data_IF_354495227848
#
_entry.id   IF_354495227848
#
_cell.length_a   1.000
_cell.length_b   1.000
_cell.length_c   1.000
_cell.angle_alpha   90.00
_cell.angle_beta   90.00
_cell.angle_gamma   90.00
#
_symmetry.space_group_name_H-M   'P 1'
#
loop_
_entity.id
_entity.type
_entity.pdbx_description
1 polymer ?
#
# COMPACT_ATOMS: atom_id res chain seq x y z
N UNK A 1 53.51 -0.56 67.37
CA UNK A 1 52.92 0.56 67.97
C UNK A 1 51.93 0.37 69.08
N UNK A 2 51.98 0.45 70.73
CA UNK A 2 51.26 0.01 71.69
C UNK A 2 49.69 0.10 71.03
N UNK A 3 48.74 -0.75 71.52
CA UNK A 3 47.43 -0.81 71.26
C UNK A 3 47.40 -0.20 72.60
N UNK A 4 46.85 0.88 72.22
CA UNK A 4 46.01 1.84 73.25
C UNK A 4 44.53 1.61 73.60
N UNK A 5 43.70 0.55 73.22
CA UNK A 5 42.61 -0.38 73.50
C UNK A 5 42.27 -0.46 74.61
N UNK A 6 43.30 -1.44 75.13
CA UNK A 6 42.95 -1.76 76.66
C UNK A 6 43.01 -0.29 77.42
N UNK A 7 43.99 1.03 77.66
CA UNK A 7 43.15 1.90 78.39
C UNK A 7 42.47 2.41 78.55
N UNK A 8 41.45 2.31 77.44
CA UNK A 8 39.78 2.75 77.45
C UNK A 8 39.65 2.06 78.47
N UNK A 9 39.56 1.20 79.09
CA UNK A 9 38.47 -0.26 79.56
C UNK A 9 38.57 0.44 80.73
N UNK A 10 37.22 0.71 81.84
CA UNK A 10 37.10 0.63 83.11
C UNK A 10 37.32 -0.41 83.64
N UNK A 11 37.84 -1.53 83.02
CA UNK A 11 38.39 -2.84 83.95
C UNK A 11 39.51 -3.11 84.07
N UNK A 12 40.63 -2.13 83.16
CA UNK A 12 41.57 -2.43 83.39
C UNK A 12 42.74 -2.93 84.20
N UNK A 13 43.44 -4.21 84.21
CA UNK A 13 43.94 -4.11 85.29
C UNK A 13 45.55 -4.38 84.47
N UNK A 14 46.15 -3.66 85.73
CA UNK A 14 47.61 -3.42 84.68
C UNK A 14 48.55 -4.22 84.97
N UNK A 15 48.34 -4.88 86.29
CA UNK A 15 49.53 -5.92 85.95
C UNK A 15 49.02 -7.42 85.48
N UNK A 16 48.04 -7.69 84.47
CA UNK A 16 47.72 -8.72 83.46
C UNK A 16 48.27 -7.76 82.10
N UNK A 17 48.28 -6.64 82.08
CA UNK A 17 49.04 -5.99 80.70
C UNK A 17 49.66 -6.16 80.65
N UNK A 18 50.74 -5.01 82.17
CA UNK A 18 52.44 -5.41 81.84
C UNK A 18 52.94 -6.93 81.95
N UNK A 19 52.35 -7.96 82.25
CA UNK A 19 52.51 -9.44 81.70
C UNK A 19 52.66 -9.87 80.55
N UNK A 20 51.47 -9.66 80.04
CA UNK A 20 51.79 -9.85 78.33
C UNK A 20 52.58 -9.04 77.97
N UNK A 21 52.58 -7.85 77.65
CA UNK A 21 53.80 -6.89 77.39
C UNK A 21 55.31 -7.45 77.60
N UNK A 22 55.53 -8.06 78.92
CA UNK A 22 56.84 -8.62 78.89
C UNK A 22 56.71 -10.12 78.14
N UNK A 23 55.77 -10.82 78.10
CA UNK A 23 55.79 -12.29 77.48
C UNK A 23 56.27 -12.13 75.96
N UNK A 24 55.68 -11.16 75.36
CA UNK A 24 56.08 -10.11 73.95
C UNK A 24 57.49 -10.09 73.98
N UNK A 25 58.17 -9.75 74.94
CA UNK A 25 59.75 -9.95 74.77
C UNK A 25 60.77 -10.87 73.80
N UNK A 26 61.98 -9.92 73.36
CA UNK A 26 62.52 -10.91 72.79
C UNK A 26 63.34 -11.74 73.47
N UNK A 27 64.09 -12.97 73.54
CA UNK A 27 64.31 -14.25 74.39
C UNK A 27 65.55 -13.48 74.73
N UNK A 28 66.35 -12.55 73.89
CA UNK A 28 67.85 -12.02 74.09
C UNK A 28 67.96 -10.94 75.30
N UNK A 29 66.97 -10.19 75.41
CA UNK A 29 66.45 -9.22 75.68
C UNK A 29 66.91 -8.97 77.56
N UNK A 30 67.05 -7.93 78.16
CA UNK A 30 66.98 -8.46 79.37
C UNK A 30 66.32 -7.07 79.70
N UNK A 31 64.88 -8.02 80.72
CA UNK A 31 63.78 -7.64 81.25
C UNK A 31 63.92 -5.84 81.31
N UNK A 32 64.96 -5.50 82.34
CA UNK A 32 64.83 -4.04 82.87
C UNK A 32 64.83 -3.17 81.42
N UNK A 33 65.36 -3.32 80.74
CA UNK A 33 65.85 -2.79 79.11
C UNK A 33 64.69 -2.83 78.60
N UNK A 34 63.82 -3.85 78.46
CA UNK A 34 62.42 -3.80 77.51
C UNK A 34 61.50 -2.99 78.55
N UNK A 35 61.31 -3.14 80.07
CA UNK A 35 60.56 -2.34 80.96
C UNK A 35 60.95 -0.68 80.75
N UNK A 36 62.32 -0.47 80.43
CA UNK A 36 62.76 1.13 80.63
C UNK A 36 62.06 1.49 79.46
N UNK A 37 62.11 0.52 78.10
CA UNK A 37 61.68 0.94 76.82
C UNK A 37 60.27 1.06 76.53
N UNK A 38 59.25 0.35 77.36
CA UNK A 38 58.22 0.15 77.10
C UNK A 38 57.29 1.42 77.99
N UNK A 39 58.19 1.82 79.50
CA UNK A 39 58.02 3.06 80.18
C UNK A 39 58.20 4.49 79.00
N UNK A 40 58.87 4.10 78.65
CA UNK A 40 59.66 5.54 77.59
C UNK A 40 58.46 5.60 76.62
N UNK A 41 58.08 4.35 75.96
CA UNK A 41 56.92 4.68 75.00
C UNK A 41 55.79 4.83 75.17
N UNK A 42 55.32 4.36 76.61
CA UNK A 42 54.15 4.78 77.42
C UNK A 42 54.08 6.30 77.55
N UNK A 43 55.39 6.95 78.24
CA UNK A 43 55.03 8.41 78.35
C UNK A 43 55.20 9.49 77.38
N UNK A 44 56.03 9.08 76.21
CA UNK A 44 56.29 9.32 74.69
C UNK A 44 54.74 9.47 74.57
N UNK A 45 54.23 8.47 74.39
CA UNK A 45 52.10 8.55 73.80
C UNK A 45 51.26 9.30 74.39
N UNK A 46 51.90 9.25 76.21
CA UNK A 46 50.67 10.24 76.73
C UNK A 46 51.36 11.60 77.34
N UNK A 47 52.23 11.86 76.48
CA UNK A 47 52.80 13.57 76.51
C UNK A 47 52.28 13.72 74.89
N UNK A 48 52.06 12.65 73.76
CA UNK A 48 52.07 13.39 72.26
C UNK A 48 49.99 12.70 72.34
N UNK A 49 49.42 12.56 73.62
CA UNK A 49 48.17 12.59 73.69
C UNK A 49 47.54 13.52 74.50
N UNK A 50 48.57 14.29 75.73
CA UNK A 50 48.25 15.48 76.32
C UNK A 50 48.20 16.80 75.26
N UNK A 51 49.20 16.67 74.71
CA UNK A 51 49.65 17.61 73.60
C UNK A 51 48.59 17.56 72.45
N UNK A 52 48.04 16.62 71.69
CA UNK A 52 47.24 16.82 70.69
C UNK A 52 45.72 17.15 71.32
N UNK A 53 45.08 16.75 72.66
CA UNK A 53 44.60 17.13 73.29
C UNK A 53 44.15 18.61 73.42
N UNK A 54 45.21 19.02 73.71
CA UNK A 54 45.34 20.63 74.16
C UNK A 54 45.25 21.35 72.74
N UNK A 55 46.20 20.70 71.45
CA UNK A 55 45.76 21.28 70.33
C UNK A 55 44.23 21.17 69.69
N UNK A 56 44.11 20.45 69.81
CA UNK A 56 42.61 20.06 69.58
C UNK A 56 41.45 21.18 70.49
N UNK A 57 41.35 20.64 71.62
CA UNK A 57 40.97 21.58 72.57
C UNK A 57 41.06 23.04 72.09
N UNK A 58 42.25 23.63 71.87
CA UNK A 58 42.22 25.21 71.86
C UNK A 58 41.67 25.44 70.21
N UNK A 59 41.81 24.71 69.29
CA UNK A 59 41.36 24.76 67.91
C UNK A 59 39.27 24.49 67.93
N UNK A 60 39.19 23.81 69.09
CA UNK A 60 38.22 23.73 69.24
C UNK A 60 36.96 25.09 70.08
N UNK A 61 37.41 25.31 71.01
CA UNK A 61 37.64 26.79 71.83
C UNK A 61 37.32 27.83 70.60
N UNK A 62 38.25 27.56 69.64
CA UNK A 62 37.91 29.05 68.40
C UNK A 62 36.79 28.66 67.56
N UNK A 63 36.37 27.23 66.83
CA UNK A 63 36.09 27.09 65.65
C UNK A 63 34.44 26.81 66.55
N UNK A 64 34.34 26.60 67.14
CA UNK A 64 32.57 26.17 67.86
C UNK A 64 31.99 27.54 68.09
N UNK A 65 32.75 28.82 68.75
CA UNK A 65 31.73 29.69 68.46
C UNK A 65 31.79 30.59 67.64
N UNK A 66 32.45 30.31 66.64
CA UNK A 66 32.36 30.80 65.10
C UNK A 66 31.11 30.08 64.43
N UNK A 67 31.01 28.48 64.09
CA UNK A 67 30.04 27.79 63.87
C UNK A 67 28.90 28.13 63.71
N UNK A 68 28.93 28.29 65.62
CA UNK A 68 27.77 28.86 66.05
C UNK A 68 27.19 30.09 65.62
N UNK A 69 28.13 31.31 65.84
CA UNK A 69 27.62 33.09 65.01
C UNK A 69 27.08 32.18 63.37
N UNK A 70 27.90 31.59 62.77
CA UNK A 70 27.54 31.06 61.49
C UNK A 70 26.23 30.36 60.97
N UNK A 71 25.76 28.98 61.73
CA UNK A 71 24.56 28.70 62.05
C UNK A 71 23.51 29.89 62.42
N UNK A 72 23.75 30.85 63.52
CA UNK A 72 22.55 31.97 63.65
C UNK A 72 22.71 32.71 62.38
N UNK A 73 23.64 33.24 61.57
CA UNK A 73 23.67 34.38 60.81
C UNK A 73 22.95 33.27 59.47
N UNK A 74 23.16 32.02 59.35
CA UNK A 74 22.08 31.36 58.40
C UNK A 74 20.66 31.17 58.31
N UNK A 75 20.30 31.03 59.54
CA UNK A 75 19.19 31.12 60.06
C UNK A 75 18.96 32.31 60.22
N UNK A 76 18.53 33.51 60.28
CA UNK A 76 18.26 34.71 59.97
C UNK A 76 18.61 35.05 58.08
N UNK A 77 19.09 34.71 57.83
CA UNK A 77 18.63 34.74 56.34
C UNK A 77 18.02 33.82 55.37
N UNK A 78 18.09 32.55 56.12
CA UNK A 78 16.98 31.50 55.37
C UNK A 78 15.14 32.36 56.15
N UNK A 79 15.22 32.82 57.15
CA UNK A 79 13.97 33.68 57.45
C UNK A 79 13.98 34.72 56.62
N UNK A 80 14.85 35.60 56.26
CA UNK A 80 14.50 36.56 55.25
C UNK A 80 14.20 36.41 53.93
N UNK A 81 14.85 34.94 53.49
CA UNK A 81 14.48 34.26 52.56
C UNK A 81 13.32 33.86 52.20
N UNK A 82 13.07 33.52 53.15
CA UNK A 82 11.38 32.83 53.37
C UNK A 82 10.19 33.95 53.60
N UNK A 83 10.49 34.61 53.93
CA UNK A 83 9.48 36.78 53.92
C UNK A 83 9.61 37.08 52.49
N UNK A 84 10.57 36.97 52.09
CA UNK A 84 10.96 37.51 50.71
C UNK A 84 10.26 36.56 49.94
N UNK A 85 10.10 35.49 49.78
CA UNK A 85 9.84 34.18 48.61
C UNK A 85 7.92 33.94 49.15
N UNK A 86 7.83 34.05 50.49
CA UNK A 86 6.11 34.31 50.60
C UNK A 86 5.52 36.04 50.45
N UNK A 87 6.22 37.07 50.06
CA UNK A 87 5.44 38.03 49.61
C UNK A 87 5.71 38.00 47.91
N UNK A 88 7.14 37.51 47.22
CA UNK A 88 7.25 37.26 46.11
C UNK A 88 5.76 36.10 45.41
N UNK A 89 5.23 35.08 46.10
CA UNK A 89 4.29 34.72 45.86
C UNK A 89 2.50 35.12 46.26
N UNK A 90 2.92 35.75 46.87
CA UNK A 90 1.44 36.66 47.42
C UNK A 90 1.16 37.46 46.12
N UNK A 91 2.45 38.38 45.84
CA UNK A 91 2.29 39.40 44.58
C UNK A 91 2.26 38.40 42.97
N UNK A 92 2.67 36.85 42.93
CA UNK A 92 2.25 36.86 42.31
C UNK A 92 0.61 36.11 41.75
N UNK A 93 0.04 35.42 43.46
CA UNK A 93 -1.10 35.19 43.01
C UNK A 93 -1.62 36.57 42.87
N UNK A 94 -1.61 37.62 43.53
CA UNK A 94 -2.87 38.73 43.33
C UNK A 94 -2.66 39.09 41.48
N UNK A 95 -1.52 39.17 41.39
CA UNK A 95 -1.17 38.75 39.38
C UNK A 95 -1.18 38.04 38.44
N UNK A 96 -1.26 37.17 39.29
CA UNK A 96 -2.61 35.86 38.42
C UNK A 96 -4.13 36.21 38.73
N UNK A 97 -4.34 36.59 39.63
CA UNK A 97 -5.69 36.81 39.51
C UNK A 97 -6.01 37.99 38.33
N UNK A 98 -5.22 38.69 38.53
CA UNK A 98 -5.54 40.28 37.36
C UNK A 98 -5.43 39.84 36.20
N UNK A 99 -4.35 38.72 35.77
CA UNK A 99 -4.03 38.81 34.71
C UNK A 99 -4.69 37.73 34.36
N UNK A 100 -5.67 36.59 34.58
CA UNK A 100 -6.43 36.06 34.55
C UNK A 100 -7.79 36.42 33.79
N UNK A 101 -8.16 37.61 34.96
CA UNK A 101 -9.26 38.21 33.82
C UNK A 101 -9.24 38.61 33.11
N UNK A 102 -7.73 39.67 32.34
CA UNK A 102 -7.27 40.34 31.22
C UNK A 102 -7.02 39.22 30.26
N UNK A 103 -6.81 38.12 30.65
CA UNK A 103 -6.46 36.96 29.24
C UNK A 103 -8.08 36.61 29.21
N UNK A 104 -8.51 36.01 30.05
CA UNK A 104 -9.98 36.20 30.00
C UNK A 104 -10.77 37.00 28.41
N UNK A 105 -10.61 37.96 29.00
CA UNK A 105 -11.06 39.07 28.24
C UNK A 105 -10.31 38.92 26.48
N UNK A 106 -9.10 38.63 27.14
CA UNK A 106 -8.52 38.66 25.26
C UNK A 106 -9.10 37.62 24.88
N UNK A 107 -9.25 36.20 25.51
CA UNK A 107 -9.32 35.13 24.60
C UNK A 107 -11.20 35.31 24.21
N UNK A 108 -11.70 36.10 24.84
CA UNK A 108 -13.26 36.45 23.97
C UNK A 108 -13.31 37.37 22.96
N UNK A 109 -12.33 38.16 23.40
CA UNK A 109 -11.95 38.93 22.11
C UNK A 109 -11.35 38.38 20.41
N UNK A 110 -10.22 37.25 20.95
CA UNK A 110 -9.97 36.53 20.07
C UNK A 110 -10.54 35.45 19.62
N UNK A 111 -11.63 34.92 19.69
CA UNK A 111 -12.74 34.02 19.58
C UNK A 111 -13.87 35.25 19.13
N UNK A 112 -13.87 36.38 18.80
CA UNK A 112 -15.15 36.97 17.97
C UNK A 112 -13.74 37.56 16.88
N UNK A 113 -12.73 37.76 17.06
CA UNK A 113 -12.14 37.74 15.90
C UNK A 113 -12.04 36.87 14.94
N UNK A 114 -11.80 35.28 15.32
CA UNK A 114 -11.84 34.36 14.71
C UNK A 114 -13.09 34.26 14.17
N UNK A 115 -14.28 34.25 14.86
CA UNK A 115 -15.89 34.17 14.27
C UNK A 115 -16.00 35.08 13.11
N UNK A 116 -15.36 36.31 13.19
CA UNK A 116 -15.16 37.62 12.30
C UNK A 116 -14.60 37.65 10.83
N UNK A 117 -13.56 36.43 11.42
CA UNK A 117 -12.16 36.14 9.95
C UNK A 117 -13.16 34.76 9.56
N UNK A 118 -13.84 34.48 9.81
CA UNK A 118 -14.06 33.10 9.33
C UNK A 118 -15.77 33.68 8.39
N UNK A 119 -16.25 35.07 9.13
CA UNK A 119 -17.92 35.55 8.28
C UNK A 119 -16.96 36.55 7.40
N UNK A 120 -15.66 36.86 7.29
CA UNK A 120 -14.99 37.69 6.28
C UNK A 120 -14.76 36.75 5.28
N UNK A 121 -14.28 35.79 5.52
CA UNK A 121 -13.55 34.65 4.64
C UNK A 121 -15.39 34.66 3.64
N UNK A 122 -15.91 33.87 4.36
CA UNK A 122 -17.16 33.05 3.84
C UNK A 122 -18.32 34.46 2.93
N UNK A 123 -18.34 36.27 3.38
CA UNK A 123 -18.43 36.60 2.61
C UNK A 123 -17.86 37.04 1.38
N UNK A 124 -16.26 37.27 1.38
CA UNK A 124 -15.68 37.45 0.26
C UNK A 124 -16.02 35.86 -0.87
N UNK A 125 -16.04 34.92 -0.37
CA UNK A 125 -16.17 34.21 -1.10
C UNK A 125 -17.92 34.11 -2.06
N UNK A 126 -18.21 34.16 -1.18
CA UNK A 126 -20.10 34.41 -1.92
C UNK A 126 -20.14 35.56 -2.73
N UNK A 127 -18.99 36.80 -2.08
CA UNK A 127 -18.87 38.23 -3.23
C UNK A 127 -18.23 37.77 -4.43
N UNK A 128 -17.03 36.87 -4.37
CA UNK A 128 -16.34 36.30 -5.82
C UNK A 128 -16.67 35.32 -6.43
N UNK A 129 -18.03 34.62 -5.71
CA UNK A 129 -18.96 33.52 -6.42
C UNK A 129 -19.47 34.42 -7.73
N UNK A 130 -20.24 35.08 -6.75
CA UNK A 130 -21.45 36.55 -7.70
C UNK A 130 -20.43 36.92 -8.67
N UNK A 131 -19.38 37.24 -8.38
CA UNK A 131 -18.42 38.17 -9.51
C UNK A 131 -17.93 37.08 -10.58
N UNK A 132 -17.98 35.88 -10.49
CA UNK A 132 -17.53 34.29 -11.38
C UNK A 132 -18.40 34.06 -11.86
N UNK A 133 -20.01 33.88 -11.23
CA UNK A 133 -21.37 33.65 -11.95
C UNK A 133 -21.02 34.47 -13.34
N UNK A 134 -20.92 35.58 -13.14
CA UNK A 134 -21.24 36.44 -14.19
C UNK A 134 -20.92 36.49 -15.07
N UNK A 135 -19.40 36.61 -14.91
CA UNK A 135 -18.57 36.44 -16.20
C UNK A 135 -17.72 35.55 -16.66
N UNK A 136 -18.08 33.98 -15.74
CA UNK A 136 -18.36 32.33 -16.51
C UNK A 136 -18.92 32.30 -17.99
N UNK A 137 -20.16 33.14 -18.22
CA UNK A 137 -20.66 32.86 -19.64
C UNK A 137 -19.81 33.76 -20.39
N UNK A 138 -18.97 34.96 -20.06
CA UNK A 138 -17.94 35.38 -21.08
C UNK A 138 -16.51 34.12 -21.64
N UNK A 139 -16.23 33.99 -20.50
CA UNK A 139 -14.55 33.13 -20.53
C UNK A 139 -15.08 31.71 -21.26
N UNK A 140 -16.51 31.29 -21.30
CA UNK A 140 -16.64 30.29 -22.21
C UNK A 140 -16.87 30.25 -23.70
N UNK A 141 -17.46 32.19 -23.77
CA UNK A 141 -17.97 32.58 -25.19
C UNK A 141 -16.59 32.68 -25.66
N UNK A 142 -15.55 33.15 -24.87
CA UNK A 142 -13.85 33.53 -25.74
C UNK A 142 -13.41 31.76 -25.76
N UNK A 143 -13.78 31.17 -25.67
CA UNK A 143 -13.14 29.98 -26.37
C UNK A 143 -12.23 29.41 -25.27
N UNK A 144 -11.30 29.70 -24.45
CA UNK A 144 -10.29 29.11 -23.57
C UNK A 144 -10.76 28.45 -22.43
N UNK A 145 -11.00 27.40 -23.21
CA UNK A 145 -10.85 26.34 -22.23
C UNK A 145 -10.37 25.95 -20.79
N UNK A 146 -9.08 26.24 -21.05
CA UNK A 146 -8.31 26.14 -19.67
C UNK A 146 -8.43 27.36 -18.53
N UNK A 147 -8.65 28.64 -19.18
CA UNK A 147 -9.13 29.38 -18.04
C UNK A 147 -10.48 29.16 -17.81
N UNK A 148 -11.33 28.73 -18.23
CA UNK A 148 -12.80 28.18 -18.19
C UNK A 148 -12.99 27.03 -16.79
N UNK A 149 -11.77 26.34 -17.11
CA UNK A 149 -11.26 25.26 -16.10
C UNK A 149 -11.41 25.68 -14.70
N UNK A 150 -10.00 26.95 -14.64
CA UNK A 150 -9.49 27.37 -13.51
C UNK A 150 -10.72 28.18 -12.87
N UNK A 151 -11.74 28.90 -13.91
CA UNK A 151 -13.07 29.63 -13.30
C UNK A 151 -14.17 28.69 -12.46
N UNK A 152 -14.18 27.67 -13.23
CA UNK A 152 -14.87 26.64 -12.62
C UNK A 152 -14.36 26.18 -11.22
N UNK A 153 -13.43 25.64 -11.21
CA UNK A 153 -12.75 25.19 -9.85
C UNK A 153 -12.59 25.88 -8.86
N UNK A 154 -11.97 27.69 -9.37
CA UNK A 154 -12.35 28.59 -8.04
C UNK A 154 -13.83 28.48 -8.04
N UNK A 155 -15.03 28.58 -8.51
CA UNK A 155 -16.30 28.46 -8.07
C UNK A 155 -16.87 27.17 -6.95
N UNK A 156 -16.12 25.98 -7.42
CA UNK A 156 -16.45 24.79 -6.46
C UNK A 156 -15.58 25.61 -5.17
N UNK A 157 -14.32 25.73 -5.13
CA UNK A 157 -13.45 25.96 -3.83
C UNK A 157 -14.30 27.32 -3.13
N UNK A 158 -15.38 28.25 -4.00
CA UNK A 158 -15.86 29.23 -3.31
C UNK A 158 -17.44 28.46 -2.82
N UNK A 159 -18.17 27.45 -3.37
CA UNK A 159 -18.96 26.99 -3.20
C UNK A 159 -19.03 25.82 -1.79
N UNK A 160 -18.11 25.59 -1.65
CA UNK A 160 -17.53 24.77 -0.75
C UNK A 160 -17.04 25.82 0.70
N UNK A 161 -16.99 26.18 0.33
CA UNK A 161 -16.78 27.71 1.44
C UNK A 161 -17.61 28.24 2.33
N UNK A 162 -19.10 28.26 1.29
CA UNK A 162 -19.99 28.89 1.54
C UNK A 162 -21.17 28.03 2.30
N UNK A 163 -21.13 26.73 2.19
CA UNK A 163 -21.83 25.98 2.71
C UNK A 163 -22.95 25.82 1.66
N UNK A 164 -24.11 24.69 2.49
CA UNK A 164 -25.14 25.00 2.19
C UNK A 164 -26.22 25.81 2.09
N UNK A 165 -25.99 27.21 1.29
CA UNK A 165 -27.14 28.10 1.40
C UNK A 165 -27.79 27.83 0.53
N UNK A 166 -29.03 28.20 0.99
CA UNK A 166 -30.17 28.16 -0.49
C UNK A 166 -29.97 28.53 -1.51
N UNK A 167 -29.64 30.28 -1.33
CA UNK A 167 -29.70 31.02 -2.37
C UNK A 167 -28.22 30.24 -3.51
N UNK A 168 -27.38 29.40 -2.41
CA UNK A 168 -26.00 29.28 -3.54
C UNK A 168 -26.78 27.68 -4.24
N UNK A 169 -27.84 26.87 -4.40
CA UNK A 169 -28.07 26.26 -4.59
C UNK A 169 -28.76 25.95 -6.23
N UNK A 170 -28.72 27.00 -6.67
CA UNK A 170 -28.92 27.15 -8.11
C UNK A 170 -28.41 26.95 -8.44
N UNK A 171 -26.60 28.28 -8.31
CA UNK A 171 -25.52 28.50 -8.36
C UNK A 171 -25.05 27.05 -8.50
N UNK A 172 -24.99 26.25 -7.83
CA UNK A 172 -24.17 24.54 -7.50
C UNK A 172 -25.20 23.67 -8.88
N UNK A 173 -26.09 23.88 -9.11
CA UNK A 173 -26.77 23.44 -10.35
C UNK A 173 -26.30 24.01 -11.63
N UNK A 174 -26.23 25.04 -11.82
CA UNK A 174 -25.58 25.93 -12.88
C UNK A 174 -24.00 25.05 -13.00
N UNK A 175 -23.29 25.22 -11.59
CA UNK A 175 -21.81 24.74 -12.26
C UNK A 175 -21.74 23.59 -12.95
N UNK A 176 -22.63 22.26 -12.40
CA UNK A 176 -22.87 21.25 -12.95
C UNK A 176 -22.89 20.86 -14.49
N UNK A 177 -24.21 22.12 -14.65
CA UNK A 177 -24.56 22.08 -15.97
C UNK A 177 -23.09 22.59 -16.83
N UNK A 178 -22.83 23.82 -16.10
CA UNK A 178 -21.32 24.17 -16.88
C UNK A 178 -19.89 23.42 -16.72
N UNK A 179 -20.32 22.59 -15.79
CA UNK A 179 -19.03 21.64 -16.22
C UNK A 179 -19.11 20.38 -16.99
N UNK A 180 -20.51 20.06 -17.22
CA UNK A 180 -21.33 18.77 -18.44
C UNK A 180 -20.82 19.70 -19.60
N UNK A 181 -21.47 20.98 -19.57
CA UNK A 181 -20.91 21.46 -21.05
C UNK A 181 -19.19 21.67 -21.28
N UNK A 182 -18.74 22.22 -20.35
CA UNK A 182 -17.49 21.90 -20.61
C UNK A 182 -17.04 20.48 -21.20
N UNK A 183 -17.07 19.69 -20.48
CA UNK A 183 -16.87 18.26 -20.96
C UNK A 183 -17.21 17.98 -22.07
N UNK A 184 -18.39 18.48 -22.16
CA UNK A 184 -18.92 18.11 -23.50
C UNK A 184 -18.18 18.71 -25.01
N UNK A 185 -17.31 20.23 -25.12
CA UNK A 185 -16.61 20.68 -25.61
C UNK A 185 -14.89 20.07 -25.32
N UNK A 186 -14.64 19.85 -24.36
CA UNK A 186 -13.37 18.69 -24.15
C UNK A 186 -13.52 17.07 -24.99
N UNK A 187 -13.85 16.89 -24.85
CA UNK A 187 -14.86 15.60 -25.41
C UNK A 187 -13.88 15.43 -26.83
N UNK A 188 -14.84 16.26 -27.90
CA UNK A 188 -13.93 15.90 -29.38
C UNK A 188 -12.65 17.00 -29.43
N UNK A 189 -11.93 17.37 -28.55
CA UNK A 189 -10.68 18.06 -28.66
C UNK A 189 -9.60 16.80 -28.27
N UNK A 190 -10.20 16.09 -27.31
CA UNK A 190 -9.48 15.07 -26.56
C UNK A 190 -9.59 13.94 -27.49
N UNK A 191 -10.88 13.33 -27.93
CA UNK A 191 -10.81 12.53 -28.92
C UNK A 191 -9.82 12.58 -30.09
N UNK A 192 -9.91 13.84 -30.85
CA UNK A 192 -8.78 14.07 -32.14
C UNK A 192 -7.31 14.24 -31.18
N UNK A 193 -6.96 14.25 -29.92
CA UNK A 193 -5.30 14.73 -29.73
C UNK A 193 -4.80 13.71 -29.29
N UNK A 194 -5.97 12.71 -29.13
CA UNK A 194 -5.76 11.08 -28.67
C UNK A 194 -5.26 10.31 -29.85
N UNK A 195 -6.53 10.51 -30.97
CA UNK A 195 -6.37 10.03 -32.27
C UNK A 195 -4.88 10.41 -33.04
N UNK A 196 -4.70 11.92 -32.95
CA UNK A 196 -3.43 12.15 -33.13
C UNK A 196 -2.43 12.12 -32.96
N UNK A 197 -2.03 11.48 -31.22
CA UNK A 197 -1.48 11.84 -30.28
C UNK A 197 -0.39 12.71 -30.21
N UNK A 198 -1.11 13.77 -30.24
CA UNK A 198 -0.93 14.88 -29.80
C UNK A 198 -0.59 15.20 -28.06
N UNK A 199 0.98 15.04 -27.66
CA UNK A 199 1.26 14.77 -26.09
C UNK A 199 0.54 15.39 -25.25
N UNK A 200 1.00 17.11 -26.25
CA UNK A 200 1.13 18.20 -25.11
C UNK A 200 -0.30 18.98 -24.93
N UNK A 201 -1.24 18.50 -26.04
CA UNK A 201 -2.86 19.09 -25.75
C UNK A 201 -3.65 17.88 -24.97
N UNK A 202 -2.97 16.65 -24.93
CA UNK A 202 -3.56 15.41 -23.90
C UNK A 202 -3.37 15.69 -22.58
N UNK A 203 -2.21 16.45 -22.55
CA UNK A 203 -1.58 16.67 -21.25
C UNK A 203 -2.53 18.05 -20.81
N UNK A 204 -2.94 19.31 -21.34
CA UNK A 204 -3.15 20.05 -21.16
C UNK A 204 -5.24 19.87 -20.74
N UNK A 205 -5.14 19.22 -21.78
CA UNK A 205 -6.49 18.71 -21.55
C UNK A 205 -6.91 17.85 -19.96
N UNK A 206 -6.38 16.99 -20.15
CA UNK A 206 -6.15 16.17 -18.45
C UNK A 206 -6.16 16.88 -17.70
N UNK A 207 -5.46 18.69 -17.48
CA UNK A 207 -5.03 18.92 -16.62
C UNK A 207 -6.17 19.59 -15.90
N UNK A 208 -7.17 20.22 -17.51
CA UNK A 208 -8.81 20.58 -17.43
C UNK A 208 -9.32 19.98 -16.91
N UNK A 209 -9.73 18.19 -17.15
CA UNK A 209 -10.29 17.38 -16.39
C UNK A 209 -10.36 17.08 -14.84
N UNK A 210 -8.92 17.04 -14.95
CA UNK A 210 -8.73 17.32 -13.42
C UNK A 210 -9.12 18.24 -12.40
N UNK A 211 -8.46 19.23 -12.60
CA UNK A 211 -9.17 20.31 -11.73
C UNK A 211 -10.77 20.28 -11.82
N UNK A 212 -11.60 20.28 -13.21
CA UNK A 212 -13.53 19.94 -13.06
C UNK A 212 -13.58 18.64 -12.48
N UNK A 213 -12.79 17.38 -12.00
CA UNK A 213 -13.19 16.19 -11.26
C UNK A 213 -13.77 15.17 -11.90
N UNK A 214 -13.60 15.66 -13.12
CA UNK A 214 -14.06 14.72 -14.52
C UNK A 214 -13.60 13.60 -14.43
N UNK A 215 -12.58 12.71 -13.92
CA UNK A 215 -11.67 12.08 -14.44
C UNK A 215 -12.09 10.51 -15.64
N UNK A 216 -13.15 9.96 -14.77
CA UNK A 216 -14.37 8.78 -15.44
C UNK A 216 -14.32 9.18 -16.97
N UNK A 217 -14.95 10.77 -17.16
CA UNK A 217 -15.05 10.97 -18.58
C UNK A 217 -13.73 10.48 -19.50
N UNK A 218 -12.63 11.35 -19.08
CA UNK A 218 -11.45 11.01 -19.84
C UNK A 218 -11.21 9.42 -19.78
N UNK A 219 -11.31 8.32 -19.29
CA UNK A 219 -11.26 6.98 -18.87
C UNK A 219 -11.78 6.18 -20.04
N UNK A 220 -13.29 6.78 -19.93
CA UNK A 220 -14.43 6.34 -21.19
C UNK A 220 -13.65 6.59 -22.28
N UNK A 221 -13.17 7.69 -22.37
CA UNK A 221 -13.01 8.58 -23.55
C UNK A 221 -11.71 7.71 -24.41
N UNK A 222 -11.32 7.99 -23.71
CA UNK A 222 -9.29 7.12 -23.86
C UNK A 222 -9.72 5.68 -24.55
N UNK A 223 -10.37 4.94 -23.56
CA UNK A 223 -11.03 3.59 -24.04
C UNK A 223 -11.47 3.51 -25.07
N UNK A 224 -12.46 4.18 -25.35
CA UNK A 224 -13.34 4.35 -27.03
C UNK A 224 -12.78 4.77 -28.03
N UNK A 225 -11.35 5.34 -28.03
CA UNK A 225 -10.71 6.01 -28.93
C UNK A 225 -9.87 4.99 -29.14
N UNK A 226 -9.04 3.60 -28.19
CA UNK A 226 -8.10 2.71 -28.29
C UNK A 226 -8.43 1.83 -28.33
N UNK A 227 -9.60 1.56 -28.33
CA UNK A 227 -10.60 0.33 -28.44
C UNK A 227 -10.51 -0.37 -30.19
N UNK A 228 -10.84 0.97 -30.77
CA UNK A 228 -11.44 1.29 -31.98
C UNK A 228 -10.15 -0.06 -33.36
N UNK A 229 -8.90 0.56 -32.76
CA UNK A 229 -7.70 -0.37 -34.08
C UNK A 229 -7.75 -1.35 -33.22
N UNK A 230 -7.99 -1.88 -31.90
CA UNK A 230 -8.25 -3.27 -31.35
C UNK A 230 -8.95 -4.07 -32.22
N UNK A 231 -10.65 -3.42 -31.94
CA UNK A 231 -11.69 -4.05 -32.52
C UNK A 231 -11.57 -4.19 -33.86
N UNK A 232 -10.90 -3.36 -34.91
CA UNK A 232 -10.61 -3.80 -36.18
C UNK A 232 -9.56 -4.95 -36.67
N UNK A 233 -8.81 -5.03 -36.07
CA UNK A 233 -7.59 -6.32 -35.99
C UNK A 233 -8.79 -7.50 -36.00
N UNK A 234 -9.28 -7.43 -34.76
CA UNK A 234 -9.95 -8.60 -34.72
C UNK A 234 -11.39 -8.76 -35.77
N UNK A 235 -11.94 -7.84 -36.26
CA UNK A 235 -12.84 -8.06 -37.21
C UNK A 235 -12.25 -8.58 -38.73
N UNK A 236 -10.71 -7.67 -38.74
CA UNK A 236 -10.62 -7.73 -40.13
C UNK A 236 -10.03 -9.54 -40.34
N UNK A 237 -10.00 -10.09 -39.06
CA UNK A 237 -9.76 -11.75 -38.87
C UNK A 237 -11.17 -12.34 -38.98
N UNK A 238 -12.42 -11.58 -38.45
CA UNK A 238 -13.01 -12.56 -38.73
C UNK A 238 -14.19 -12.43 -40.43
N UNK A 239 -13.61 -11.09 -40.79
CA UNK A 239 -14.01 -11.06 -42.53
C UNK A 239 -13.04 -11.58 -43.34
N UNK A 240 -11.90 -12.39 -43.08
CA UNK A 240 -10.99 -13.43 -43.65
C UNK A 240 -11.60 -14.75 -43.57
N UNK A 241 -12.14 -14.59 -42.39
CA UNK A 241 -12.95 -16.51 -42.03
C UNK A 241 -13.95 -16.11 -42.84
N UNK A 242 -14.63 -15.50 -42.53
CA UNK A 242 -16.55 -15.25 -43.20
C UNK A 242 -16.42 -16.11 -44.71
N UNK A 243 -15.41 -15.67 -45.68
CA UNK A 243 -15.36 -16.47 -47.02
C UNK A 243 -15.50 -17.92 -46.78
N UNK A 244 -14.30 -18.50 -46.29
CA UNK A 244 -14.16 -19.42 -45.85
C UNK A 244 -15.45 -20.67 -45.71
N UNK A 245 -16.12 -19.81 -44.95
CA UNK A 245 -17.51 -20.60 -44.57
C UNK A 245 -18.71 -20.80 -45.75
N UNK A 246 -18.73 -19.81 -46.62
CA UNK A 246 -19.82 -19.91 -47.81
C UNK A 246 -19.12 -20.76 -49.11
N UNK A 247 -18.10 -20.73 -49.29
CA UNK A 247 -17.22 -21.64 -50.34
C UNK A 247 -17.36 -22.92 -49.56
N UNK A 248 -16.96 -23.23 -48.35
CA UNK A 248 -17.19 -24.72 -47.86
C UNK A 248 -19.02 -24.92 -47.93
N UNK A 249 -20.01 -24.82 -47.54
CA UNK A 249 -20.99 -24.54 -47.84
C UNK A 249 -21.96 -25.03 -49.42
N UNK A 250 -20.95 -24.23 -50.36
CA UNK A 250 -21.10 -24.21 -51.75
C UNK A 250 -20.68 -25.97 -52.59
N UNK A 251 -19.47 -26.33 -52.05
CA UNK A 251 -18.36 -26.92 -52.23
C UNK A 251 -18.69 -29.17 -52.09
N UNK A 252 -19.87 -29.24 -51.51
CA UNK A 252 -20.39 -30.33 -50.55
C UNK A 252 -21.16 -31.42 -51.85
N UNK A 253 -20.93 -30.89 -53.35
CA UNK A 253 -21.34 -31.53 -53.76
C UNK A 253 -20.79 -32.70 -55.08
N UNK A 254 -19.42 -32.11 -55.12
CA UNK A 254 -18.31 -32.49 -56.12
C UNK A 254 -16.77 -32.53 -55.82
N UNK A 255 -16.19 -33.82 -55.11
CA UNK A 255 -15.00 -33.86 -55.85
C UNK A 255 -14.48 -35.07 -54.76
N UNK A 256 -14.46 -36.12 -54.89
CA UNK A 256 -13.05 -37.48 -54.91
C UNK A 256 -11.91 -36.50 -55.76
N UNK A 257 -10.98 -36.78 -54.78
CA UNK A 257 -9.50 -36.34 -54.83
C UNK A 257 -9.24 -35.16 -55.64
N UNK A 258 -7.86 -34.76 -54.67
CA UNK A 258 -7.26 -33.18 -55.12
C UNK A 258 -6.72 -32.61 -53.86
N UNK A 259 -5.60 -33.18 -53.22
CA UNK A 259 -4.59 -31.77 -52.70
C UNK A 259 -4.78 -30.48 -52.90
N UNK A 260 -5.33 -29.76 -52.39
CA UNK A 260 -5.21 -28.13 -52.47
C UNK A 260 -5.72 -27.44 -50.88
N UNK A 261 -4.18 -26.84 -50.44
CA UNK A 261 -4.08 -26.32 -49.49
C UNK A 261 -5.53 -24.96 -49.29
N UNK A 262 -6.23 -25.19 -48.17
CA UNK A 262 -7.40 -24.38 -48.36
C UNK A 262 -6.85 -23.13 -47.05
N UNK A 263 -6.09 -22.34 -47.74
CA UNK A 263 -5.59 -21.18 -46.90
C UNK A 263 -6.51 -19.91 -45.84
N UNK A 264 -7.46 -21.09 -45.00
CA UNK A 264 -8.03 -20.83 -43.98
C UNK A 264 -6.77 -20.71 -42.62
N UNK A 265 -6.17 -19.71 -42.02
CA UNK A 265 -5.86 -19.39 -41.03
C UNK A 265 -6.44 -20.09 -39.49
N UNK A 266 -5.83 -21.11 -39.06
CA UNK A 266 -6.73 -22.04 -37.85
C UNK A 266 -6.57 -20.63 -36.46
N UNK A 267 -7.69 -20.66 -35.88
CA UNK A 267 -7.79 -19.87 -34.62
C UNK A 267 -6.77 -20.24 -33.83
N UNK A 268 -6.20 -21.38 -33.54
CA UNK A 268 -5.17 -21.49 -32.83
C UNK A 268 -3.51 -21.07 -33.22
N UNK A 269 -3.41 -20.89 -34.49
CA UNK A 269 -2.13 -19.99 -34.77
C UNK A 269 -2.11 -19.02 -35.11
N UNK A 270 -3.68 -18.28 -35.31
CA UNK A 270 -3.69 -16.81 -35.28
C UNK A 270 -3.85 -16.20 -34.00
N UNK A 271 -4.09 -16.57 -32.60
CA UNK A 271 -4.80 -16.16 -31.31
C UNK A 271 -3.15 -15.97 -30.78
N UNK A 272 -2.07 -16.57 -30.83
CA UNK A 272 -0.45 -15.87 -30.68
C UNK A 272 -0.39 -14.54 -31.19
N UNK A 273 -0.71 -14.81 -32.40
CA UNK A 273 0.02 -13.40 -33.53
C UNK A 273 -1.06 -12.07 -32.97
N UNK A 274 -2.30 -12.38 -32.67
CA UNK A 274 -3.27 -11.38 -32.14
C UNK A 274 -2.47 -11.07 -30.72
N UNK A 275 -2.05 -12.26 -29.81
CA UNK A 275 -1.94 -11.57 -28.44
C UNK A 275 -0.78 -10.89 -28.94
N UNK A 276 0.32 -11.18 -29.31
CA UNK A 276 1.68 -10.25 -29.74
C UNK A 276 1.31 -8.70 -30.38
N UNK A 277 0.88 -8.55 -30.92
CA UNK A 277 0.31 -7.81 -31.78
C UNK A 277 -0.56 -6.21 -30.75
N UNK A 278 -1.54 -7.16 -29.90
CA UNK A 278 -2.22 -6.61 -28.81
C UNK A 278 -1.04 -6.33 -27.76
N UNK A 279 -0.14 -6.95 -27.52
CA UNK A 279 1.04 -6.73 -26.46
C UNK A 279 2.06 -5.77 -26.69
N UNK A 280 2.17 -6.14 -28.29
CA UNK A 280 2.74 -4.42 -28.98
C UNK A 280 2.20 -3.22 -28.69
N UNK A 281 0.84 -3.18 -29.28
CA UNK A 281 0.18 -2.41 -29.12
C UNK A 281 -0.30 -1.64 -26.92
N UNK A 282 -0.29 -2.39 -26.48
CA UNK A 282 -0.11 -2.18 -25.13
C UNK A 282 1.29 -1.38 -24.55
N UNK A 283 2.14 -1.90 -25.39
CA UNK A 283 3.60 -1.67 -24.79
C UNK A 283 3.89 -0.38 -25.53
N UNK A 284 3.37 0.32 -26.73
CA UNK A 284 3.33 1.51 -27.35
C UNK A 284 2.28 2.64 -26.23
N UNK A 285 1.44 1.75 -25.98
CA UNK A 285 0.40 2.93 -25.23
C UNK A 285 0.89 2.94 -23.63
N UNK A 286 1.72 2.32 -23.62
CA UNK A 286 2.16 2.11 -22.09
C UNK A 286 3.37 3.30 -22.00
N UNK A 287 4.08 3.32 -22.84
CA UNK A 287 5.00 4.19 -23.30
C UNK A 287 4.52 5.71 -23.34
N UNK A 288 3.64 5.83 -24.15
CA UNK A 288 3.06 6.81 -24.55
C UNK A 288 2.34 7.68 -23.37
N UNK A 289 1.29 6.55 -22.72
CA UNK A 289 0.72 7.25 -21.58
C UNK A 289 2.15 7.58 -20.45
N UNK A 290 2.93 6.92 -19.75
CA UNK A 290 3.91 7.30 -19.39
C UNK A 290 4.38 8.77 -19.55
N UNK A 291 4.74 9.27 -20.77
CA UNK A 291 4.73 10.37 -21.39
C UNK A 291 3.67 11.60 -21.36
N UNK A 292 2.79 11.12 -22.00
CA UNK A 292 1.59 11.84 -22.08
C UNK A 292 0.60 11.96 -20.44
N UNK A 293 0.68 10.79 -19.49
CA UNK A 293 -0.50 10.79 -18.53
C UNK A 293 0.66 10.20 -17.57
N UNK A 294 1.85 10.80 -17.01
CA UNK A 294 2.55 9.93 -15.49
C UNK A 294 2.16 9.76 -14.47
N UNK A 295 0.58 10.19 -13.84
CA UNK A 295 -0.27 10.09 -12.67
C UNK A 295 -1.01 8.67 -13.33
N UNK A 296 -1.38 8.66 -14.46
CA UNK A 296 -2.65 7.31 -14.37
C UNK A 296 -2.64 6.71 -15.76
N UNK A 297 -0.99 6.48 -16.40
CA UNK A 297 -1.00 5.00 -17.10
C UNK A 297 -0.75 4.03 -16.08
N UNK A 298 -0.26 3.81 -15.05
CA UNK A 298 -0.89 2.68 -14.35
C UNK A 298 -2.62 2.30 -14.48
N UNK A 299 -3.58 2.94 -14.87
CA UNK A 299 -5.07 2.85 -14.37
C UNK A 299 -5.40 2.65 -15.72
N UNK A 300 -5.07 3.47 -16.52
CA UNK A 300 -5.75 3.77 -18.08
C UNK A 300 -5.65 2.26 -18.74
N UNK A 301 -4.15 2.15 -18.95
CA UNK A 301 -3.43 1.08 -19.90
C UNK A 301 -4.36 -0.75 -19.41
N UNK A 302 -4.35 -0.55 -17.94
CA UNK A 302 -5.06 -1.73 -17.65
C UNK A 302 -6.23 -1.73 -18.13
N UNK A 303 -7.14 -0.98 -17.56
CA UNK A 303 -8.67 -0.69 -18.06
C UNK A 303 -8.53 -0.90 -19.31
N UNK A 304 -7.88 -0.47 -20.46
CA UNK A 304 -8.52 -0.48 -21.89
C UNK A 304 -8.13 -1.90 -22.06
N UNK A 305 -7.00 -2.75 -21.50
CA UNK A 305 -7.18 -4.08 -22.03
C UNK A 305 -8.65 -5.24 -21.17
N UNK A 306 -9.42 -4.82 -19.80
CA UNK A 306 -10.42 -5.34 -19.31
C UNK A 306 -11.56 -4.79 -20.23
N UNK A 307 -11.58 -3.64 -20.90
CA UNK A 307 -12.73 -3.45 -21.40
C UNK A 307 -12.75 -3.84 -23.14
N UNK A 308 -11.30 -4.30 -23.72
CA UNK A 308 -11.05 -4.83 -24.78
C UNK A 308 -11.53 -6.62 -24.66
N UNK A 309 -10.70 -6.88 -23.44
CA UNK A 309 -11.25 -8.41 -23.29
C UNK A 309 -12.86 -8.67 -23.26
N UNK A 310 -13.44 -7.89 -22.47
CA UNK A 310 -14.95 -7.89 -22.28
C UNK A 310 -16.07 -7.30 -23.23
N UNK A 311 -15.35 -6.35 -24.57
CA UNK A 311 -16.08 -5.98 -25.72
C UNK A 311 -16.27 -7.74 -26.81
N UNK A 312 -14.51 -8.10 -26.80
CA UNK A 312 -14.24 -9.23 -27.54
C UNK A 312 -14.50 -10.93 -26.72
N UNK A 313 -15.18 -10.64 -25.56
CA UNK A 313 -15.57 -12.11 -25.17
C UNK A 313 -16.29 -12.82 -25.71
N UNK A 314 -17.29 -12.59 -25.77
CA UNK A 314 -18.70 -13.10 -26.88
C UNK A 314 -18.18 -13.83 -28.03
N UNK A 315 -17.66 -12.80 -29.11
CA UNK A 315 -16.86 -12.96 -29.95
C UNK A 315 -15.85 -14.86 -29.55
N UNK A 316 -14.82 -14.07 -29.00
CA UNK A 316 -13.97 -15.12 -28.17
C UNK A 316 -14.46 -16.33 -27.64
N UNK A 317 -15.47 -16.55 -26.97
CA UNK A 317 -16.25 -17.55 -26.55
C UNK A 317 -16.61 -18.40 -27.77
N UNK A 318 -17.30 -17.63 -28.55
CA UNK A 318 -18.01 -18.39 -30.06
C UNK A 318 -16.25 -19.13 -30.94
N UNK A 319 -15.52 -18.47 -30.89
CA UNK A 319 -14.66 -18.86 -31.60
C UNK A 319 -13.46 -20.09 -30.84
N UNK A 320 -13.24 -19.78 -29.53
CA UNK A 320 -13.17 -21.30 -28.83
C UNK A 320 -14.14 -22.10 -29.07
N UNK A 321 -15.45 -22.20 -29.27
CA UNK A 321 -16.07 -23.43 -29.52
C UNK A 321 -15.92 -23.63 -30.72
N UNK A 322 -15.34 -22.88 -32.00
CA UNK A 322 -15.23 -23.26 -32.89
C UNK A 322 -13.89 -23.90 -33.69
N UNK A 323 -13.03 -23.11 -33.00
CA UNK A 323 -11.51 -24.23 -32.70
C UNK A 323 -11.79 -25.16 -32.18
N UNK A 324 -12.18 -25.52 -31.09
CA UNK A 324 -12.21 -26.87 -30.78
C UNK A 324 -13.03 -27.64 -31.25
N UNK A 325 -14.44 -27.03 -32.27
CA UNK A 325 -15.22 -28.10 -33.01
C UNK A 325 -14.48 -28.34 -34.22
N UNK A 326 -13.65 -27.50 -34.94
CA UNK A 326 -12.68 -27.68 -35.83
C UNK A 326 -11.79 -28.69 -35.92
N UNK A 327 -11.00 -28.87 -34.53
CA UNK A 327 -10.14 -29.38 -34.26
C UNK A 327 -10.46 -31.30 -34.29
N UNK A 328 -11.54 -31.43 -34.29
CA UNK A 328 -12.64 -32.34 -34.58
C UNK A 328 -13.56 -32.17 -36.01
N UNK A 329 -12.95 -33.25 -36.94
CA UNK A 329 -13.65 -32.98 -38.46
C UNK A 329 -14.78 -34.00 -37.76
N UNK A 330 -15.27 -34.93 -37.01
CA UNK A 330 -16.15 -35.42 -36.76
C UNK A 330 -17.15 -35.16 -36.14
N UNK A 331 -17.00 -33.67 -35.32
CA UNK A 331 -17.96 -32.59 -34.71
C UNK A 331 -18.70 -31.77 -35.74
N UNK A 332 -18.50 -31.53 -37.43
CA UNK A 332 -18.71 -30.82 -38.22
C UNK A 332 -20.11 -31.59 -38.35
N UNK A 333 -20.11 -33.21 -38.32
CA UNK A 333 -20.77 -34.13 -38.78
C UNK A 333 -21.78 -34.24 -37.55
N UNK A 334 -21.53 -33.43 -35.83
CA UNK A 334 -22.42 -33.80 -34.91
C UNK A 334 -23.97 -33.95 -35.20
N UNK A 335 -24.47 -33.48 -36.03
CA UNK A 335 -25.86 -33.97 -36.56
C UNK A 335 -26.40 -35.90 -36.58
N UNK A 336 -24.67 -36.30 -36.81
CA UNK A 336 -24.65 -37.47 -36.57
C UNK A 336 -24.19 -38.57 -35.42
N UNK A 337 -23.62 -37.86 -34.93
CA UNK A 337 -22.60 -38.24 -33.60
C UNK A 337 -23.42 -38.54 -32.27
N UNK A 338 -25.04 -38.13 -32.23
CA UNK A 338 -25.96 -38.17 -31.31
C UNK A 338 -26.19 -40.29 -31.91
N UNK A 339 -26.22 -40.12 -33.13
CA UNK A 339 -26.82 -41.57 -33.06
C UNK A 339 -25.59 -42.80 -32.76
N UNK A 340 -24.22 -42.43 -32.64
CA UNK A 340 -23.57 -43.06 -32.41
C UNK A 340 -23.11 -43.29 -30.56
N UNK A 341 -23.56 -42.64 -29.87
CA UNK A 341 -23.80 -42.22 -28.59
C UNK A 341 -24.75 -43.81 -27.65
N UNK A 342 -25.34 -43.82 -29.05
CA UNK A 342 -26.69 -45.12 -29.33
C UNK A 342 -26.06 -46.25 -29.28
N UNK A 343 -25.14 -46.60 -29.99
CA UNK A 343 -24.49 -47.33 -31.23
C UNK A 343 -22.73 -48.46 -30.86
N UNK A 344 -23.00 -47.82 -29.65
CA UNK A 344 -21.51 -49.12 -28.41
C UNK A 344 -19.94 -48.55 -29.21
N UNK A 345 -20.06 -47.27 -29.68
CA UNK A 345 -18.82 -47.37 -30.15
C UNK A 345 -17.71 -46.54 -28.93
N UNK A 346 -18.00 -46.67 -27.77
CA UNK A 346 -17.41 -45.99 -26.74
C UNK A 346 -15.81 -45.10 -27.31
N UNK A 347 -15.14 -46.29 -27.62
CA UNK A 347 -13.83 -45.67 -27.68
C UNK A 347 -13.13 -44.48 -28.89
N UNK A 348 -14.37 -43.83 -29.91
CA UNK A 348 -14.42 -43.40 -30.53
C UNK A 348 -15.00 -41.70 -30.01
N UNK A 349 -15.89 -41.88 -29.46
CA UNK A 349 -16.45 -40.76 -28.75
C UNK A 349 -15.30 -40.12 -27.73
N UNK A 350 -14.53 -40.87 -27.08
CA UNK A 350 -13.61 -40.71 -25.64
C UNK A 350 -12.29 -39.90 -26.29
N UNK A 351 -12.35 -40.84 -27.85
CA UNK A 351 -11.11 -39.85 -28.34
C UNK A 351 -11.18 -38.46 -29.06
N UNK A 352 -12.51 -38.14 -28.96
CA UNK A 352 -12.92 -37.13 -29.81
C UNK A 352 -13.02 -35.97 -28.49
N UNK A 353 -13.48 -36.39 -27.48
CA UNK A 353 -13.55 -35.58 -26.40
C UNK A 353 -12.12 -35.23 -25.77
N UNK A 354 -11.19 -36.64 -25.90
CA UNK A 354 -9.78 -36.03 -25.57
C UNK A 354 -8.83 -35.16 -26.53
N UNK A 355 -9.20 -35.11 -27.51
CA UNK A 355 -8.83 -34.11 -28.87
C UNK A 355 -9.63 -32.60 -28.60
N UNK A 356 -10.37 -32.56 -28.20
CA UNK A 356 -11.65 -31.26 -27.97
C UNK A 356 -10.79 -30.82 -26.49
N UNK A 357 -10.46 -31.72 -25.73
CA UNK A 357 -9.82 -31.23 -24.40
C UNK A 357 -8.28 -30.71 -24.44
N UNK A 358 -7.88 -31.44 -25.29
CA UNK A 358 -6.21 -30.82 -26.07
C UNK A 358 -6.21 -29.46 -26.38
N UNK A 359 -7.20 -29.28 -27.01
CA UNK A 359 -6.99 -27.97 -28.24
C UNK A 359 -7.74 -26.77 -27.25
N UNK A 360 -8.51 -27.58 -26.25
CA UNK A 360 -8.82 -26.12 -25.14
C UNK A 360 -8.11 -25.86 -24.29
N UNK A 361 -6.79 -26.73 -23.89
CA UNK A 361 -5.71 -26.67 -22.89
C UNK A 361 -4.64 -26.08 -23.83
N UNK A 362 -4.50 -26.43 -25.18
CA UNK A 362 -3.25 -25.55 -26.16
C UNK A 362 -3.98 -23.82 -25.82
N UNK A 363 -5.47 -23.47 -25.91
CA UNK A 363 -5.78 -22.17 -26.44
C UNK A 363 -5.87 -21.57 -25.22
N UNK A 364 -5.78 -22.63 -23.94
CA UNK A 364 -5.39 -21.97 -22.49
C UNK A 364 -3.96 -21.64 -22.28
N UNK A 365 -3.18 -22.36 -22.55
CA UNK A 365 -1.42 -22.36 -22.65
C UNK A 365 -0.90 -21.30 -23.00
N UNK A 366 -1.55 -20.58 -24.68
CA UNK A 366 -1.45 -19.96 -25.05
C UNK A 366 -1.57 -18.53 -24.08
N UNK A 367 -3.36 -18.28 -23.77
CA UNK A 367 -3.65 -17.35 -23.18
C UNK A 367 -2.62 -16.83 -21.83
N UNK A 368 -2.20 -18.37 -20.60
CA UNK A 368 -1.53 -17.88 -19.99
C UNK A 368 -0.09 -17.26 -20.21
N UNK A 369 0.37 -17.68 -21.00
CA UNK A 369 1.59 -17.05 -21.63
C UNK A 369 1.36 -15.43 -21.90
N UNK A 370 0.25 -15.22 -22.63
CA UNK A 370 -0.09 -13.78 -22.78
C UNK A 370 -0.14 -13.17 -21.51
N UNK A 371 -1.30 -13.66 -20.45
CA UNK A 371 -1.49 -13.53 -19.04
C UNK A 371 -0.11 -13.01 -18.38
N UNK A 372 1.43 -13.94 -18.26
CA UNK A 372 2.50 -13.59 -17.93
C UNK A 372 2.71 -12.31 -18.36
N UNK A 373 3.28 -12.22 -19.37
CA UNK A 373 3.61 -11.12 -20.50
C UNK A 373 3.01 -9.91 -20.12
N UNK A 374 1.48 -9.71 -19.79
CA UNK A 374 0.71 -8.59 -19.43
C UNK A 374 1.37 -8.57 -18.02
N UNK A 375 1.44 -9.37 -17.02
CA UNK A 375 1.77 -9.63 -15.36
C UNK A 375 2.77 -8.58 -15.20
N UNK A 376 4.38 -8.84 -16.11
CA UNK A 376 5.37 -8.45 -16.12
C UNK A 376 5.01 -7.08 -16.68
N UNK A 377 4.26 -6.46 -17.55
CA UNK A 377 4.56 -5.09 -18.51
C UNK A 377 3.75 -4.55 -17.37
N UNK A 378 2.83 -4.75 -16.61
CA UNK A 378 2.06 -3.90 -15.63
C UNK A 378 2.28 -3.71 -14.38
N UNK A 379 3.58 -4.35 -13.30
CA UNK A 379 4.41 -4.63 -12.61
C UNK A 379 4.47 -3.36 -11.53
N UNK A 380 4.35 -2.41 -12.53
CA UNK A 380 4.34 -1.26 -11.51
C UNK A 380 2.85 -0.76 -11.29
N UNK A 381 1.93 -1.22 -11.89
CA UNK A 381 0.51 -0.98 -11.26
C UNK A 381 -0.23 -1.65 -10.05
N UNK A 382 -1.03 -1.03 -9.47
CA UNK A 382 -1.60 -1.72 -8.29
C UNK A 382 -1.87 -3.26 -8.28
N UNK A 383 -1.84 -3.84 -7.22
CA UNK A 383 -2.17 -5.68 -7.10
C UNK A 383 -3.56 -5.71 -7.61
N UNK A 384 -4.50 -5.04 -7.28
CA UNK A 384 -5.94 -4.73 -7.30
C UNK A 384 -6.15 -5.03 -8.60
N UNK A 385 -5.51 -4.11 -9.39
CA UNK A 385 -5.36 -3.52 -11.05
C UNK A 385 -5.28 -4.39 -12.06
N UNK A 386 -4.21 -5.13 -11.36
CA UNK A 386 -3.39 -6.24 -12.30
C UNK A 386 -4.56 -7.73 -11.71
N UNK A 387 -5.15 -7.92 -10.72
CA UNK A 387 -5.72 -9.25 -10.44
C UNK A 387 -6.74 -8.90 -11.50
N UNK A 388 -7.56 -7.75 -11.82
CA UNK A 388 -9.09 -7.60 -12.20
C UNK A 388 -8.57 -7.47 -13.70
N UNK A 389 -7.90 -7.28 -14.03
CA UNK A 389 -7.19 -7.14 -15.89
C UNK A 389 -6.80 -8.87 -15.95
N UNK A 390 -5.99 -9.60 -15.12
CA UNK A 390 -5.76 -11.20 -15.17
C UNK A 390 -7.63 -11.55 -15.59
N UNK A 391 -8.09 -11.09 -14.55
CA UNK A 391 -9.66 -12.06 -14.54
C UNK A 391 -10.37 -11.69 -15.79
N UNK A 392 -9.86 -10.33 -16.16
CA UNK A 392 -10.76 -10.08 -17.41
C UNK A 392 -10.10 -11.07 -19.16
N UNK A 393 -8.66 -11.40 -18.67
CA UNK A 393 -8.21 -11.85 -19.43
C UNK A 393 -8.69 -13.64 -19.80
N UNK A 394 -9.05 -14.00 -18.82
CA UNK A 394 -9.41 -15.54 -18.29
C UNK A 394 -10.89 -15.77 -18.55
N UNK A 395 -11.87 -14.43 -18.71
CA UNK A 395 -13.23 -14.21 -18.52
C UNK A 395 -13.84 -15.32 -19.80
N UNK A 396 -13.42 -14.94 -21.22
CA UNK A 396 -14.04 -16.47 -21.88
C UNK A 396 -13.76 -17.22 -21.73
N UNK A 397 -12.98 -17.94 -21.12
CA UNK A 397 -12.66 -19.27 -20.24
C UNK A 397 -13.13 -19.96 -19.35
N UNK A 398 -14.43 -19.19 -18.42
CA UNK A 398 -14.71 -19.48 -16.94
C UNK A 398 -16.07 -20.45 -17.71
N UNK A 399 -16.71 -20.29 -18.51
CA UNK A 399 -17.63 -21.01 -19.36
C UNK A 399 -16.75 -22.55 -19.71
N UNK A 400 -16.08 -22.33 -20.07
CA UNK A 400 -15.22 -23.79 -20.43
C UNK A 400 -14.80 -25.07 -19.36
N UNK A 401 -14.31 -23.94 -17.95
CA UNK A 401 -13.84 -24.69 -17.30
C UNK A 401 -14.65 -25.84 -15.90
N UNK A 402 -16.52 -25.08 -16.35
CA UNK A 402 -17.04 -26.67 -15.80
C UNK A 402 -17.43 -27.65 -16.77
N UNK A 403 -17.30 -27.64 -17.90
CA UNK A 403 -17.05 -28.02 -19.15
C UNK A 403 -15.85 -29.46 -19.24
N UNK A 404 -14.99 -28.50 -19.04
CA UNK A 404 -13.39 -29.62 -18.90
C UNK A 404 -13.71 -30.11 -17.61
N UNK A 405 -14.09 -30.41 -16.28
CA UNK A 405 -14.26 -31.09 -15.09
C UNK A 405 -14.86 -32.06 -15.44
N UNK A 406 -15.91 -31.76 -16.53
CA UNK A 406 -17.16 -32.97 -17.04
C UNK A 406 -16.42 -33.85 -17.80
N UNK A 407 -15.87 -33.74 -18.99
CA UNK A 407 -14.96 -33.92 -20.13
C UNK A 407 -13.68 -35.23 -19.68
N UNK A 408 -13.08 -34.04 -18.69
CA UNK A 408 -11.85 -35.12 -17.79
C UNK A 408 -12.08 -36.14 -17.27
N UNK A 409 -13.64 -36.08 -16.39
CA UNK A 409 -14.10 -37.23 -15.73
C UNK A 409 -14.79 -38.09 -16.25
N UNK A 410 -14.86 -37.80 -17.23
CA UNK A 410 -15.51 -38.93 -18.15
C UNK A 410 -14.11 -39.78 -19.20
N UNK A 411 -13.45 -39.36 -18.99
CA UNK A 411 -11.99 -39.70 -20.11
C UNK A 411 -11.51 -40.17 -18.95
N UNK A 412 -10.85 -39.58 -17.82
CA UNK A 412 -10.65 -40.25 -16.26
C UNK A 412 -11.50 -41.31 -16.21
N UNK A 413 -12.62 -41.65 -16.11
CA UNK A 413 -13.38 -42.47 -15.45
C UNK A 413 -13.51 -43.85 -16.61
N UNK A 414 -13.64 -43.57 -17.85
CA UNK A 414 -12.67 -44.79 -18.96
C UNK A 414 -11.40 -45.00 -19.03
N UNK A 415 -10.37 -44.28 -18.71
CA UNK A 415 -9.71 -44.99 -18.57
C UNK A 415 -9.33 -45.74 -16.99
N UNK A 416 -9.78 -45.56 -16.24
CA UNK A 416 -9.62 -46.14 -15.31
C UNK A 416 -10.94 -47.76 -15.35
N UNK A 417 -11.62 -47.61 -15.93
CA UNK A 417 -12.82 -49.03 -16.87
C UNK A 417 -12.03 -49.76 -17.18
N UNK A 418 -11.02 -48.89 -18.32
CA UNK A 418 -10.15 -49.65 -19.17
C UNK A 418 -8.65 -50.25 -18.92
N UNK A 419 -8.13 -49.57 -17.66
CA UNK A 419 -7.59 -50.24 -16.58
C UNK A 419 -7.59 -51.34 -15.83
N UNK A 420 -7.69 -52.69 -16.53
CA UNK A 420 -8.22 -53.98 -16.23
C UNK A 420 -7.43 -54.02 -14.94
N UNK A 421 -8.24 -53.53 -13.90
CA UNK A 421 -7.63 -54.14 -12.05
C UNK A 421 -8.00 -55.43 -12.15
N UNK A 422 -8.00 -56.22 -12.49
CA UNK A 422 -8.81 -57.60 -12.64
C UNK A 422 -7.34 -58.57 -12.75
N UNK A 423 -6.34 -57.56 -13.55
CA UNK A 423 -4.66 -58.96 -13.66
C UNK A 423 -4.02 -58.47 -12.27
N UNK A 424 -4.32 -57.69 -11.52
CA UNK A 424 -3.05 -57.23 -10.14
C UNK A 424 -3.07 -58.31 -9.00
N UNK A 425 -4.60 -58.90 -8.94
CA UNK A 425 -4.97 -59.80 -7.66
C UNK A 425 -5.25 -61.46 -7.77
N UNK A 426 -4.40 -62.00 -8.71
CA UNK A 426 -4.00 -63.20 -8.65
C UNK A 426 -2.75 -63.91 -8.88
N UNK A 427 -2.25 -63.19 -8.07
CA UNK A 427 -0.86 -64.00 -7.14
C UNK A 427 -0.42 -63.68 -5.69
N UNK A 428 -1.61 -64.51 -5.03
CA UNK A 428 -1.38 -65.00 -3.77
C UNK A 428 -2.51 -65.45 -2.75
N UNK A 429 -2.39 -66.92 -2.82
CA UNK A 429 -3.13 -67.41 -1.38
C UNK A 429 -3.24 -69.02 -2.24
N UNK A 430 -2.92 -69.87 -2.05
CA UNK A 430 -3.17 -71.25 -1.40
C UNK A 430 -3.26 -72.38 -3.00
N UNK A 431 -1.91 -72.82 -2.60
CA UNK A 431 -2.17 -74.58 -3.29
C UNK A 431 -1.73 -75.33 -2.79
N UNK A 432 -2.82 -76.24 -1.88
CA UNK A 432 -2.05 -77.51 -0.55
C UNK A 432 -1.86 -78.53 -1.70
N UNK A 433 -0.88 -79.04 -1.31
CA UNK A 433 -0.19 -80.23 -1.57
C UNK A 433 0.04 -80.89 -0.15
N UNK A 434 -0.54 -82.28 -0.36
CA UNK A 434 -0.94 -83.87 0.42
C UNK A 434 -1.13 -83.62 1.87
#
# INVERSE_FOLDING_TARGET
MLDLGPFSDDKFDPKKWINSACKTRHPQESLDKHLVDLEMKLQMVSEEIAASLEEQSASALLRVPRATRDVVRLRDDAVSLRTSVSSILQKLKQAEGTSAESIAALAKVDTVKQRMEAAYETLQDAAGLTQLSSTVEDVFASGDLPRAAETLANMRHCLSAVGEVAEFANVRKQLEVLEDRLDSMVQPRLMDALSNRKVDIAQDLRGILMRIGRFKSLEMHYTKVHLKPIRQLWEDFETRQRPNKLASERNEMDRLSGSNDSLGISFASWLPSFYDELLLYLEQEWKWCMIALPDDYKTLVPKLLIETMAALGASFVSRINLAAGDAVPETKTLAKGILDILSGDMPKGIKIQAKHLEALIELHNMTATFARNVQHLFSESDLRVLMDTLKAVYLPYESFKQRYGQMERAILSSEIAGADLRGAVTRGVGSPGH
#
